data_IF_254616687179
#
_entry.id   IF_254616687179
#
_cell.length_a   1.000
_cell.length_b   1.000
_cell.length_c   1.000
_cell.angle_alpha   90.00
_cell.angle_beta   90.00
_cell.angle_gamma   90.00
#
_symmetry.space_group_name_H-M   'P 1'
#
loop_
_entity.id
_entity.type
_entity.pdbx_description
1 polymer ?
#
# COMPACT_ATOMS: atom_id res chain seq x y z
N UNK A 1 1.56 -2.67 -20.72
CA UNK A 1 1.60 -4.00 -20.02
C UNK A 1 1.20 -3.87 -18.17
N UNK A 2 0.50 -2.25 -18.04
CA UNK A 2 0.65 -2.32 -16.42
C UNK A 2 -0.38 -3.11 -15.60
N UNK A 3 -1.64 -3.61 -16.30
CA UNK A 3 -2.07 -5.19 -15.71
C UNK A 3 -1.41 -6.01 -15.02
N UNK A 4 -0.23 -6.04 -15.13
CA UNK A 4 0.63 -7.60 -15.02
C UNK A 4 1.16 -7.14 -13.67
N UNK A 5 1.97 -5.95 -13.92
CA UNK A 5 1.95 -5.38 -12.58
C UNK A 5 1.28 -5.64 -11.45
N UNK A 6 0.37 -5.16 -11.58
CA UNK A 6 -0.81 -4.64 -10.62
C UNK A 6 -1.58 -6.49 -10.12
N UNK A 7 -1.81 -7.48 -11.26
CA UNK A 7 -1.99 -8.70 -10.65
C UNK A 7 -0.81 -8.97 -9.73
N UNK A 8 0.60 -9.09 -10.27
CA UNK A 8 1.17 -9.71 -9.23
C UNK A 8 1.37 -8.49 -8.11
N UNK A 9 1.79 -7.54 -7.92
CA UNK A 9 1.32 -6.87 -6.65
C UNK A 9 0.00 -7.48 -5.79
N UNK A 10 -1.33 -7.48 -6.29
CA UNK A 10 -2.21 -8.17 -5.65
C UNK A 10 -1.65 -9.54 -5.12
N UNK A 11 -1.29 -10.76 -5.66
CA UNK A 11 -0.92 -11.98 -5.27
C UNK A 11 -0.11 -11.68 -4.23
N UNK A 12 1.55 -10.61 -3.83
CA UNK A 12 2.18 -10.71 -3.47
C UNK A 12 1.77 -9.95 -2.10
N UNK A 13 0.73 -9.18 -2.44
CA UNK A 13 0.09 -8.75 -0.90
C UNK A 13 -0.96 -9.72 -0.05
N UNK A 14 -1.32 -10.93 -1.23
CA UNK A 14 -1.90 -12.01 -0.78
C UNK A 14 -1.17 -12.80 -0.01
N UNK A 15 0.20 -13.16 -0.44
CA UNK A 15 1.23 -13.79 0.47
C UNK A 15 1.89 -13.32 1.56
N UNK A 16 1.98 -11.94 1.40
CA UNK A 16 2.67 -10.92 2.23
C UNK A 16 1.56 -11.32 4.29
N UNK A 17 0.14 -10.91 3.04
CA UNK A 17 -1.12 -10.93 4.77
C UNK A 17 -0.83 -12.62 5.09
N UNK A 18 -0.88 -13.58 4.29
CA UNK A 18 -0.74 -14.92 5.02
C UNK A 18 0.56 -15.19 5.57
N UNK A 19 1.42 -14.93 5.28
CA UNK A 19 2.77 -15.13 5.98
C UNK A 19 2.68 -13.81 7.37
N UNK A 20 2.37 -12.62 7.29
CA UNK A 20 2.14 -12.00 8.37
C UNK A 20 1.39 -12.45 9.52
N UNK A 21 0.39 -13.16 9.30
CA UNK A 21 -0.39 -13.89 9.87
C UNK A 21 0.21 -14.74 10.78
N UNK A 22 1.14 -15.88 10.31
CA UNK A 22 1.89 -16.55 11.40
C UNK A 22 3.06 -15.99 11.80
N UNK A 23 4.17 -15.17 11.17
CA UNK A 23 4.98 -14.47 11.61
C UNK A 23 4.74 -13.84 12.71
N UNK A 24 3.09 -13.00 12.58
CA UNK A 24 3.54 -12.47 14.05
C UNK A 24 1.99 -12.68 15.45
N UNK A 25 2.50 -13.87 15.65
CA UNK A 25 2.07 -15.14 16.38
C UNK A 25 3.32 -15.23 17.03
N UNK A 26 4.41 -14.98 16.54
CA UNK A 26 6.06 -15.43 17.05
C UNK A 26 6.62 -13.91 17.32
N UNK A 27 6.75 -13.06 17.03
CA UNK A 27 7.11 -11.56 16.65
C UNK A 27 6.39 -10.28 16.92
N UNK A 28 6.91 -9.43 17.14
CA UNK A 28 6.31 -7.96 17.46
C UNK A 28 6.15 -6.94 16.04
N UNK A 29 5.16 -6.82 15.82
CA UNK A 29 4.43 -5.93 14.62
C UNK A 29 5.10 -5.02 14.25
N UNK A 30 6.00 -4.26 15.09
CA UNK A 30 7.28 -3.21 14.84
C UNK A 30 8.11 -4.41 14.82
N UNK A 31 9.01 -5.48 15.11
CA UNK A 31 9.94 -6.28 15.13
C UNK A 31 10.16 -6.56 13.02
N UNK A 32 8.74 -7.15 13.08
CA UNK A 32 8.67 -7.44 11.38
C UNK A 32 8.97 -6.54 10.44
N UNK A 33 8.02 -5.20 10.40
CA UNK A 33 7.87 -4.33 9.92
C UNK A 33 9.14 -3.22 9.60
N UNK A 34 9.79 -3.49 11.19
CA UNK A 34 11.44 -3.04 10.95
C UNK A 34 12.54 -3.76 9.90
N UNK A 35 12.29 -5.14 9.68
CA UNK A 35 12.72 -5.92 9.20
C UNK A 35 12.58 -6.20 7.28
N UNK A 36 11.22 -5.57 7.30
CA UNK A 36 10.96 -5.54 5.92
C UNK A 36 11.35 -4.14 5.24
N UNK A 37 11.36 -3.40 6.02
CA UNK A 37 11.89 -2.25 5.48
C UNK A 37 12.97 -1.98 5.13
N UNK A 38 14.13 -2.70 6.14
CA UNK A 38 15.46 -2.91 6.32
C UNK A 38 15.65 -3.93 5.04
N UNK A 39 15.12 -4.74 4.82
CA UNK A 39 15.78 -5.43 3.57
C UNK A 39 15.13 -4.38 2.34
N UNK A 40 14.16 -4.07 2.34
CA UNK A 40 13.53 -3.31 1.36
C UNK A 40 14.44 -2.05 0.91
N UNK A 41 14.94 -1.37 1.93
CA UNK A 41 16.00 -0.03 2.02
C UNK A 41 16.97 -0.61 1.51
N UNK A 42 17.70 -1.76 1.85
CA UNK A 42 19.13 -2.57 1.26
C UNK A 42 18.61 -2.92 -0.41
N UNK A 43 17.78 -3.29 -0.93
CA UNK A 43 17.23 -4.14 -1.98
C UNK A 43 17.13 -3.14 -3.08
N UNK A 44 16.65 -1.75 -2.66
CA UNK A 44 15.97 -1.05 -3.78
C UNK A 44 17.25 0.16 -3.60
N UNK A 45 17.81 0.58 -2.98
CA UNK A 45 19.06 0.99 -2.33
C UNK A 45 19.60 0.65 -3.40
N UNK A 46 20.22 -0.73 -3.71
CA UNK A 46 21.20 -1.22 -4.12
C UNK A 46 20.68 -0.84 -6.10
N UNK A 47 19.72 -1.04 -5.67
CA UNK A 47 19.28 -1.38 -7.73
C UNK A 47 19.05 0.72 -8.07
N UNK A 48 18.43 1.21 -7.16
CA UNK A 48 18.53 3.07 -7.62
C UNK A 48 19.75 3.35 -7.99
N UNK A 49 20.56 3.13 -6.90
CA UNK A 49 22.30 3.41 -7.06
C UNK A 49 22.69 3.33 -8.58
N UNK A 50 22.27 1.85 -9.39
CA UNK A 50 22.93 1.71 -10.63
C UNK A 50 22.08 2.08 -11.73
N UNK A 51 20.93 2.76 -11.18
CA UNK A 51 19.94 3.18 -12.06
C UNK A 51 19.41 4.60 -12.55
N UNK A 52 18.84 5.08 -11.04
CA UNK A 52 18.11 6.70 -11.26
C UNK A 52 18.57 7.26 -10.19
N UNK A 53 19.18 6.90 -8.85
CA UNK A 53 19.95 7.92 -7.56
C UNK A 53 20.28 8.76 -7.78
N UNK A 54 21.15 8.74 -8.77
CA UNK A 54 21.79 10.42 -8.81
C UNK A 54 21.00 11.96 -9.38
N UNK A 55 20.12 10.92 -10.33
CA UNK A 55 19.07 12.00 -11.14
C UNK A 55 17.73 12.28 -9.82
N UNK A 56 17.71 11.47 -9.10
CA UNK A 56 15.96 11.09 -8.20
C UNK A 56 16.69 12.60 -6.78
N UNK A 57 17.77 12.27 -6.47
CA UNK A 57 18.05 13.04 -4.98
C UNK A 57 18.36 14.59 -6.18
N UNK A 58 18.95 14.73 -7.14
CA UNK A 58 18.80 15.81 -8.01
C UNK A 58 17.25 16.89 -7.67
N UNK A 59 16.18 15.66 -7.94
CA UNK A 59 14.97 16.20 -8.00
C UNK A 59 14.49 17.00 -7.11
N UNK A 60 14.81 15.97 -6.04
CA UNK A 60 14.36 15.88 -4.38
C UNK A 60 14.96 17.03 -3.51
N UNK A 61 16.18 17.94 -4.47
CA UNK A 61 16.89 18.89 -3.95
C UNK A 61 16.49 20.18 -4.53
N UNK A 62 16.50 20.39 -6.36
CA UNK A 62 15.59 21.09 -6.66
C UNK A 62 14.28 21.12 -6.42
N UNK A 63 13.39 20.41 -6.40
CA UNK A 63 11.78 20.61 -6.60
C UNK A 63 10.87 20.26 -5.04
N UNK A 64 10.79 21.83 -4.27
CA UNK A 64 10.43 20.81 -2.89
C UNK A 64 9.37 20.40 -2.36
N UNK A 65 8.15 20.56 -3.63
CA UNK A 65 6.84 19.97 -3.69
C UNK A 65 7.34 18.83 -4.08
N UNK A 66 7.92 18.09 -4.45
CA UNK A 66 8.19 16.32 -4.94
C UNK A 66 8.87 16.18 -3.69
N UNK A 67 10.03 16.89 -2.68
CA UNK A 67 10.12 16.29 -1.41
C UNK A 67 8.96 16.00 -0.45
N UNK A 68 8.28 17.23 -0.43
CA UNK A 68 7.10 16.95 0.64
C UNK A 68 5.92 15.92 -0.09
N UNK A 69 6.08 15.34 -0.71
CA UNK A 69 5.34 14.52 -1.30
C UNK A 69 5.79 13.06 -1.01
N UNK A 70 7.56 13.27 -1.12
CA UNK A 70 8.24 11.65 -1.23
C UNK A 70 8.24 11.70 0.73
N UNK A 71 7.70 12.68 1.48
CA UNK A 71 8.17 12.78 2.32
C UNK A 71 6.68 12.04 3.44
N UNK A 72 5.88 12.76 2.38
CA UNK A 72 4.00 12.15 3.21
C UNK A 72 3.74 10.85 2.60
N UNK A 73 4.57 10.38 1.43
CA UNK A 73 4.01 9.21 1.10
C UNK A 73 4.76 8.27 1.66
N UNK A 74 6.20 8.07 2.41
CA UNK A 74 6.93 7.26 3.36
C UNK A 74 6.29 7.54 4.77
N UNK A 75 5.45 8.97 5.03
CA UNK A 75 5.17 8.46 6.65
C UNK A 75 3.97 7.81 6.24
N UNK A 76 3.07 7.95 5.56
CA UNK A 76 1.53 7.33 5.11
C UNK A 76 2.08 5.64 4.96
N UNK A 77 3.19 5.39 4.00
CA UNK A 77 3.18 3.39 4.23
C UNK A 77 3.86 3.37 5.78
N UNK A 78 4.47 3.89 6.21
CA UNK A 78 5.07 3.03 7.65
C UNK A 78 3.92 3.18 8.28
N UNK A 79 3.05 4.36 8.16
CA UNK A 79 1.54 4.04 9.24
C UNK A 79 0.36 2.96 8.79
N UNK A 80 0.05 2.73 7.07
CA UNK A 80 -0.72 1.80 6.41
C UNK A 80 -0.02 0.45 6.83
N UNK A 81 1.06 0.29 6.90
CA UNK A 81 1.82 -1.07 7.09
C UNK A 81 1.92 -1.54 8.52
N UNK A 82 1.75 -0.26 9.06
CA UNK A 82 1.34 -0.79 10.75
C UNK A 82 -0.04 -1.02 11.00
N UNK A 83 -0.78 -0.11 10.63
CA UNK A 83 -2.07 -0.75 10.47
C UNK A 83 -3.11 -1.84 9.68
N UNK A 84 -2.60 -2.08 8.70
CA UNK A 84 -2.80 -3.68 8.28
C UNK A 84 -2.02 -4.69 9.11
N UNK A 85 -0.93 -4.76 9.87
CA UNK A 85 -0.19 -5.90 9.84
C UNK A 85 -0.74 -5.92 11.32
N UNK A 86 -1.07 -4.73 12.32
CA UNK A 86 -1.52 -5.04 13.81
C UNK A 86 -3.49 -5.54 13.51
N UNK A 87 -3.91 -4.61 12.23
CA UNK A 87 -4.91 -5.41 11.81
C UNK A 87 -5.17 -7.00 11.71
N UNK A 88 -4.23 -7.30 11.08
CA UNK A 88 -4.03 -8.84 10.87
C UNK A 88 -3.90 -9.79 12.12
N UNK A 89 -2.74 -8.76 13.25
CA UNK A 89 -2.20 -9.57 14.62
C UNK A 89 -3.68 -9.49 15.17
N UNK A 90 -4.68 -9.09 15.63
CA UNK A 90 -5.87 -8.52 16.40
C UNK A 90 -6.55 -9.81 15.63
N UNK A 91 -6.82 -9.44 14.29
CA UNK A 91 -7.95 -10.67 13.99
C UNK A 91 -7.58 -11.72 12.55
N UNK A 92 -6.97 -11.92 11.60
CA UNK A 92 -6.44 -12.74 11.01
C UNK A 92 -5.90 -11.75 9.46
N UNK A 93 -5.30 -12.46 8.81
CA UNK A 93 -5.09 -11.98 7.27
C UNK A 93 -6.67 -12.06 6.71
N UNK A 94 -7.36 -12.64 6.52
CA UNK A 94 -8.78 -13.07 5.60
C UNK A 94 -9.32 -11.56 5.90
N UNK A 95 -10.26 -11.59 7.09
CA UNK A 95 -10.65 -10.43 7.25
C UNK A 95 -10.05 -9.03 7.31
N UNK A 96 -8.90 -9.09 7.31
CA UNK A 96 -8.31 -7.55 7.41
C UNK A 96 -8.00 -7.10 6.15
N UNK A 97 -7.63 -8.22 5.03
CA UNK A 97 -7.15 -7.92 3.75
C UNK A 97 -8.52 -7.65 3.02
N UNK A 98 -9.86 -8.39 3.23
CA UNK A 98 -11.27 -8.19 2.95
C UNK A 98 -11.54 -6.28 3.38
N UNK A 99 -11.22 -6.16 4.53
CA UNK A 99 -11.48 -4.76 4.64
C UNK A 99 -11.15 -3.98 3.72
N UNK A 100 -9.47 -3.94 3.64
CA UNK A 100 -8.77 -3.40 3.55
C UNK A 100 -9.34 -2.85 1.69
N UNK A 101 -9.48 -3.23 1.31
CA UNK A 101 -9.69 -3.66 -0.55
C UNK A 101 -10.83 -2.42 -0.89
N UNK A 102 -11.40 -1.72 0.13
CA UNK A 102 -12.00 -0.57 -0.06
C UNK A 102 -10.83 0.84 -0.12
N UNK A 103 -9.78 0.55 -0.26
CA UNK A 103 -8.99 1.36 -0.61
C UNK A 103 -8.75 2.11 -1.79
N UNK A 104 -9.38 1.20 -2.89
CA UNK A 104 -9.31 2.23 -4.25
C UNK A 104 -10.49 3.40 -4.05
N UNK A 105 -11.72 3.07 -3.25
CA UNK A 105 -12.65 4.37 -2.88
C UNK A 105 -11.67 5.61 -2.19
N UNK A 106 -10.93 5.10 -1.61
CA UNK A 106 -10.23 6.77 -0.89
C UNK A 106 -9.17 6.96 -1.77
N UNK A 107 -8.43 6.25 -2.63
CA UNK A 107 -7.54 6.53 -3.93
C UNK A 107 -8.14 7.47 -4.44
N UNK A 108 -9.57 7.42 -5.48
CA UNK A 108 -10.55 8.16 -5.85
C UNK A 108 -10.73 9.74 -4.74
N UNK A 109 -11.18 9.42 -4.09
CA UNK A 109 -11.43 10.22 -3.09
C UNK A 109 -10.30 11.62 -3.02
N UNK A 110 -8.46 10.88 -2.25
CA UNK A 110 -7.63 11.36 -2.13
C UNK A 110 -7.29 12.18 -3.59
N UNK A 111 -7.18 10.82 -4.25
CA UNK A 111 -6.62 12.01 -6.00
C UNK A 111 -7.18 13.03 -6.12
N UNK A 112 -8.86 13.11 -6.56
CA UNK A 112 -9.63 14.05 -6.55
C UNK A 112 -9.36 15.82 -5.96
N UNK A 113 -9.38 15.24 -4.23
CA UNK A 113 -8.96 15.99 -2.90
C UNK A 113 -7.95 16.49 -3.18
N UNK A 114 -6.73 16.16 -3.13
CA UNK A 114 -5.36 16.90 -3.16
C UNK A 114 -4.93 17.23 -4.35
N UNK A 115 -5.23 16.40 -5.50
CA UNK A 115 -4.20 16.33 -6.45
C UNK A 115 -5.47 17.32 -7.77
N UNK A 116 -6.92 17.38 -7.52
CA UNK A 116 -7.91 18.26 -8.27
C UNK A 116 -8.31 17.35 -9.77
N UNK A 117 -7.97 15.91 -9.61
CA UNK A 117 -7.80 14.90 -10.75
C UNK A 117 -9.25 14.08 -10.77
N UNK A 118 -9.84 14.54 -11.89
CA UNK A 118 -11.15 13.75 -11.96
C UNK A 118 -10.91 12.80 -12.99
N UNK A 119 -10.47 11.45 -12.02
CA UNK A 119 -10.54 10.14 -12.74
C UNK A 119 -11.88 9.40 -12.48
N UNK A 120 -13.24 10.24 -12.07
CA UNK A 120 -14.66 9.09 -11.69
C UNK A 120 -15.02 9.47 -13.14
N UNK A 121 -15.29 8.47 -13.72
CA UNK A 121 -16.93 8.09 -14.57
C UNK A 121 -17.63 7.06 -14.27
N UNK A 122 -18.44 6.83 -14.78
CA UNK A 122 -20.12 5.81 -14.52
C UNK A 122 -18.92 4.44 -13.99
N UNK A 123 -18.07 3.74 -14.75
CA UNK A 123 -17.84 2.95 -14.55
C UNK A 123 -16.30 2.53 -13.37
N UNK A 124 -16.15 3.39 -13.10
CA UNK A 124 -15.34 3.76 -11.78
C UNK A 124 -16.51 3.70 -10.36
N UNK A 125 -17.57 4.25 -10.88
CA UNK A 125 -18.94 4.38 -9.74
C UNK A 125 -19.30 2.82 -9.81
N UNK A 126 -19.29 2.29 -10.59
CA UNK A 126 -20.35 1.10 -10.77
C UNK A 126 -19.41 -0.42 -10.15
N UNK A 127 -17.85 -0.07 -10.59
CA UNK A 127 -16.94 -0.88 -9.82
C UNK A 127 -16.54 -0.65 -8.45
N UNK A 128 -16.62 0.86 -7.80
CA UNK A 128 -16.78 1.18 -6.36
C UNK A 128 -17.52 0.52 -6.03
N UNK A 129 -19.18 0.48 -5.92
CA UNK A 129 -19.93 -0.22 -5.60
C UNK A 129 -19.69 -1.69 -5.30
N UNK A 130 -19.76 -2.21 -6.34
CA UNK A 130 -19.23 -3.66 -6.63
C UNK A 130 -18.07 -3.83 -5.39
N UNK A 131 -17.17 -3.33 -5.48
CA UNK A 131 -16.12 -3.31 -4.54
C UNK A 131 -16.70 -3.29 -2.99
N UNK A 132 -17.17 -1.88 -2.45
CA UNK A 132 -18.21 -1.98 -1.62
C UNK A 132 -18.86 -2.84 -1.06
N UNK A 133 -19.64 -3.30 -1.99
CA UNK A 133 -20.66 -4.57 -1.57
C UNK A 133 -20.02 -6.03 -1.67
N UNK A 134 -18.82 -6.12 -2.62
CA UNK A 134 -18.02 -7.43 -2.18
C UNK A 134 -17.87 -7.57 -0.90
N UNK A 135 -16.84 -6.50 -0.49
CA UNK A 135 -16.13 -6.28 0.99
C UNK A 135 -17.22 -6.85 1.84
N UNK A 136 -18.65 -5.66 1.89
CA UNK A 136 -19.53 -5.96 2.95
C UNK A 136 -20.17 -7.47 3.11
N UNK A 137 -20.33 -8.14 1.83
CA UNK A 137 -20.52 -9.79 1.74
C UNK A 137 -19.82 -11.19 2.37
N UNK A 138 -18.37 -10.57 2.30
CA UNK A 138 -17.27 -11.55 3.19
C UNK A 138 -16.96 -11.21 4.24
N UNK A 139 -17.00 -9.73 4.55
CA UNK A 139 -17.26 -9.32 6.27
C UNK A 139 -17.99 -9.81 7.25
N UNK A 140 -19.54 -9.96 6.88
CA UNK A 140 -20.42 -10.50 7.39
C UNK A 140 -20.27 -12.05 7.49
N UNK A 141 -20.13 -12.00 9.03
CA UNK A 141 -19.90 -13.84 9.22
C UNK A 141 -21.43 -14.80 8.98
#
# INVERSE_FOLDING_TARGET
MWVIYALFAAILWGINYTLAEKILRSISTFTLLALEMLLGAIVFAALSYSTSMKKDILVLQTEPKVLWLTLAEISVVLLASYFIATSIQVKNATVAGIIELIYPLFTILFTWLFFGENHVDSSVIIGGIFIFIGVLMISIP
#
